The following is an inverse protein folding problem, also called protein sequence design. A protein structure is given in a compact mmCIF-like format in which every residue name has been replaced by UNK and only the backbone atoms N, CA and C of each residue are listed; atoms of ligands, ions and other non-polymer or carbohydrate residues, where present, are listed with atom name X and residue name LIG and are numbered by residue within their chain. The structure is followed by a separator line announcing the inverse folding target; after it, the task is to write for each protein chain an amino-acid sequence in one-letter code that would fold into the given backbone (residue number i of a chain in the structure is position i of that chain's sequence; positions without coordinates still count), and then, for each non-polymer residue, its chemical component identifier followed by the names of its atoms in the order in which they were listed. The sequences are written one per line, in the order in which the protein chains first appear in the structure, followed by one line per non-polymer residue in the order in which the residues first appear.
data_IF_710513776070
#
_entry.id   IF_710513776070
#
_cell.length_a   1.000
_cell.length_b   1.000
_cell.length_c   1.000
_cell.angle_alpha   90.00
_cell.angle_beta   90.00
_cell.angle_gamma   90.00
#
_symmetry.space_group_name_H-M   'P 1'
#
loop_
_entity.id
_entity.type
_entity.pdbx_description
1 polymer ?
#
# COMPACT_ATOMS: atom_id res chain seq x y z
N UNK A 1 -44.85 -19.69 -19.04
CA UNK A 1 -45.89 -19.33 -18.28
C UNK A 1 -45.16 -18.74 -17.45
N UNK A 2 -45.34 -17.52 -17.19
CA UNK A 2 -44.77 -16.69 -15.92
C UNK A 2 -45.73 -16.47 -15.45
N UNK A 3 -46.29 -16.83 -14.29
CA UNK A 3 -47.38 -16.41 -13.09
C UNK A 3 -46.81 -15.26 -12.22
N UNK A 4 -47.59 -14.15 -12.50
CA UNK A 4 -47.18 -13.35 -12.15
C UNK A 4 -47.53 -13.01 -10.74
N UNK A 5 -46.87 -11.96 -9.73
CA UNK A 5 -46.98 -11.92 -8.26
C UNK A 5 -48.59 -11.66 -8.35
N UNK A 6 -49.73 -11.66 -7.84
CA UNK A 6 -51.01 -11.29 -7.12
C UNK A 6 -50.53 -9.92 -6.65
N UNK A 7 -51.62 -8.71 -6.63
CA UNK A 7 -51.35 -7.73 -5.95
C UNK A 7 -51.19 -7.84 -4.35
N UNK A 8 -51.91 -8.73 -4.11
CA UNK A 8 -51.79 -8.87 -2.44
C UNK A 8 -50.54 -9.22 -2.03
N UNK A 9 -49.61 -10.35 -3.07
CA UNK A 9 -48.44 -11.05 -2.82
C UNK A 9 -47.29 -9.90 -2.92
N UNK A 10 -47.61 -8.60 -3.98
CA UNK A 10 -46.72 -7.43 -3.89
C UNK A 10 -46.92 -6.43 -2.72
N UNK A 11 -47.99 -6.47 -2.00
CA UNK A 11 -48.52 -5.55 -0.62
C UNK A 11 -47.82 -6.08 0.25
N UNK A 12 -48.08 -7.53 0.68
CA UNK A 12 -47.19 -8.77 1.35
C UNK A 12 -45.75 -8.23 1.32
N UNK A 13 -45.04 -8.38 0.55
CA UNK A 13 -43.53 -7.95 -0.13
C UNK A 13 -43.32 -6.74 0.56
N UNK A 14 -43.95 -5.29 0.34
CA UNK A 14 -43.61 -3.96 0.10
C UNK A 14 -43.83 -4.09 1.74
N UNK A 15 -44.38 -4.36 2.65
CA UNK A 15 -44.96 -4.26 4.02
C UNK A 15 -43.64 -5.08 4.93
N UNK A 16 -42.90 -6.06 4.05
CA UNK A 16 -41.87 -6.71 4.72
C UNK A 16 -40.39 -5.64 4.85
N UNK A 17 -40.32 -5.45 3.52
CA UNK A 17 -39.78 -4.11 3.54
C UNK A 17 -39.47 -3.11 4.36
N UNK A 18 -40.62 -2.50 4.28
CA UNK A 18 -40.44 -1.39 4.77
C UNK A 18 -40.44 -1.73 6.69
N UNK A 19 -41.52 -2.56 7.15
CA UNK A 19 -41.12 -2.92 8.92
C UNK A 19 -39.38 -3.35 8.95
N UNK A 20 -38.69 -4.34 8.02
CA UNK A 20 -37.34 -4.25 7.86
C UNK A 20 -36.66 -2.99 7.76
N UNK A 21 -36.69 -2.07 7.25
CA UNK A 21 -36.44 -1.02 7.51
C UNK A 21 -36.80 -0.16 8.77
N UNK A 22 -38.14 -0.01 9.46
CA UNK A 22 -37.65 0.52 10.44
C UNK A 22 -37.50 0.25 11.77
N UNK A 23 -36.99 -1.50 11.69
CA UNK A 23 -36.18 -1.95 12.69
C UNK A 23 -34.66 -1.33 12.83
N UNK A 24 -33.96 -1.09 11.78
CA UNK A 24 -32.84 -0.43 12.19
C UNK A 24 -32.47 0.72 12.62
N UNK A 25 -32.33 0.75 14.29
CA UNK A 25 -31.97 1.61 15.14
C UNK A 25 -30.83 2.01 14.33
N UNK A 26 -30.50 3.27 14.46
CA UNK A 26 -28.93 3.76 14.53
C UNK A 26 -28.33 3.72 15.54
N UNK A 27 -27.40 3.24 15.30
CA UNK A 27 -26.26 2.72 16.14
C UNK A 27 -25.03 3.90 16.18
N UNK A 28 -25.57 4.85 16.41
CA UNK A 28 -24.20 6.18 16.48
C UNK A 28 -24.23 6.78 17.72
N UNK A 29 -23.72 6.52 18.48
CA UNK A 29 -22.77 7.50 19.80
C UNK A 29 -23.12 6.64 21.14
N UNK A 30 -21.85 6.12 21.42
CA UNK A 30 -21.31 6.66 23.16
C UNK A 30 -20.35 5.46 23.15
N UNK A 31 -19.09 6.20 23.23
CA UNK A 31 -17.85 6.61 23.69
C UNK A 31 -16.76 5.60 23.43
N UNK A 32 -15.49 5.57 23.17
CA UNK A 32 -14.20 5.39 23.69
C UNK A 32 -14.37 4.53 25.01
N UNK A 33 -13.64 3.33 25.16
CA UNK A 33 -12.64 3.12 25.74
C UNK A 33 -12.61 1.70 25.78
N UNK A 34 -11.08 0.84 25.91
CA UNK A 34 -10.68 -0.57 26.25
C UNK A 34 -10.43 -1.22 25.54
N UNK A 35 -9.07 -1.30 24.95
CA UNK A 35 -8.05 -2.53 25.04
C UNK A 35 -8.85 -3.78 25.92
N UNK A 36 -8.37 -5.21 25.42
CA UNK A 36 -7.89 -6.21 26.57
C UNK A 36 -9.83 -6.55 26.44
N UNK A 37 -10.06 -7.98 25.96
CA UNK A 37 -10.60 -9.63 26.67
C UNK A 37 -11.44 -10.32 25.48
N UNK A 38 -10.39 -11.19 25.06
CA UNK A 38 -10.87 -12.38 24.49
C UNK A 38 -12.61 -12.96 24.86
N UNK A 39 -12.94 -13.04 23.37
CA UNK A 39 -14.20 -14.47 23.39
C UNK A 39 -13.27 -15.78 22.89
N UNK A 40 -12.98 -16.66 23.46
CA UNK A 40 -13.11 -18.35 22.45
C UNK A 40 -14.56 -18.80 22.60
N UNK A 41 -14.39 -19.74 21.26
CA UNK A 41 -15.30 -20.50 21.38
C UNK A 41 -14.99 -21.67 20.51
N UNK A 42 -13.73 -22.37 20.39
CA UNK A 42 -14.15 -23.89 20.34
C UNK A 42 -14.55 -24.48 18.78
N UNK A 43 -13.70 -25.31 18.13
CA UNK A 43 -13.36 -26.42 17.64
C UNK A 43 -12.48 -27.14 17.21
N UNK A 44 -12.00 -28.26 18.23
CA UNK A 44 -11.61 -29.88 18.12
C UNK A 44 -11.96 -30.55 17.51
N UNK A 45 -11.35 -31.31 16.53
CA UNK A 45 -11.85 -32.71 16.21
C UNK A 45 -10.28 -33.09 16.08
N UNK A 46 -9.92 -34.05 16.70
CA UNK A 46 -8.54 -34.59 16.85
C UNK A 46 -8.53 -35.62 15.61
N UNK A 47 -7.24 -35.64 14.68
CA UNK A 47 -6.91 -36.78 14.02
C UNK A 47 -5.64 -37.33 14.21
N UNK A 48 -5.43 -38.08 15.10
CA UNK A 48 -3.96 -38.67 15.57
C UNK A 48 -3.10 -39.64 14.39
N UNK A 49 -1.86 -39.70 14.86
CA UNK A 49 -1.05 -40.97 14.30
C UNK A 49 -0.26 -40.36 13.16
N UNK A 50 1.19 -40.75 13.34
CA UNK A 50 1.68 -42.09 14.09
C UNK A 50 3.43 -41.53 13.85
N UNK A 51 4.07 -41.35 14.84
CA UNK A 51 5.95 -41.71 14.87
C UNK A 51 6.49 -42.54 14.39
N UNK A 52 6.67 -43.35 12.77
CA UNK A 52 7.71 -44.01 13.13
C UNK A 52 8.87 -43.55 12.40
N UNK A 53 10.17 -43.74 13.48
CA UNK A 53 11.30 -43.92 13.01
C UNK A 53 12.14 -45.60 13.07
N UNK A 54 12.43 -46.03 11.79
CA UNK A 54 13.13 -47.18 11.93
C UNK A 54 14.87 -46.96 12.01
N UNK A 55 15.28 -46.91 12.73
CA UNK A 55 16.87 -47.47 12.69
C UNK A 55 17.58 -48.94 12.54
N UNK A 56 17.70 -48.89 11.27
CA UNK A 56 18.38 -50.30 10.63
C UNK A 56 19.84 -50.32 11.02
N UNK A 57 20.02 -51.32 12.78
CA UNK A 57 21.11 -51.56 13.01
C UNK A 57 22.11 -52.36 11.98
N UNK A 58 23.49 -51.92 12.50
CA UNK A 58 24.96 -52.59 11.86
C UNK A 58 25.16 -53.87 11.40
N UNK A 59 25.61 -54.41 10.43
CA UNK A 59 26.12 -55.64 10.26
C UNK A 59 27.57 -55.73 11.06
N UNK A 60 27.52 -56.68 11.56
CA UNK A 60 29.01 -56.98 11.84
C UNK A 60 30.17 -57.43 10.75
N UNK A 61 31.63 -56.82 10.52
CA UNK A 61 32.65 -57.28 9.78
C UNK A 61 33.76 -58.47 10.86
N UNK A 62 33.84 -59.20 10.32
CA UNK A 62 34.53 -60.57 11.16
C UNK A 62 36.34 -60.10 11.32
N UNK A 63 36.84 -60.46 12.16
CA UNK A 63 38.28 -60.43 12.32
C UNK A 63 38.87 -61.03 11.14
N UNK A 64 40.40 -60.83 10.61
CA UNK A 64 41.28 -61.19 10.32
C UNK A 64 42.60 -60.86 11.34
N UNK A 65 43.35 -61.63 11.54
CA UNK A 65 44.67 -61.68 12.21
C UNK A 65 45.89 -60.87 11.59
N UNK A 66 46.34 -60.45 11.81
CA UNK A 66 47.44 -60.00 11.33
C UNK A 66 48.64 -60.59 10.37
N UNK A 67 49.67 -59.98 9.83
CA UNK A 67 50.95 -60.40 9.15
C UNK A 67 52.25 -59.29 9.31
N UNK A 68 53.22 -60.06 9.39
CA UNK A 68 53.97 -58.69 10.18
C UNK A 68 54.94 -57.99 9.04
N UNK A 69 55.28 -57.10 9.16
CA UNK A 69 56.75 -56.21 9.46
C UNK A 69 56.68 -55.25 7.51
N UNK A 70 56.77 -53.96 7.65
CA UNK A 70 57.91 -53.19 6.85
C UNK A 70 58.14 -52.05 7.69
N UNK A 71 59.07 -51.52 8.36
CA UNK A 71 59.54 -50.41 8.76
C UNK A 71 59.39 -49.80 7.99
N UNK A 72 59.03 -48.89 7.57
CA UNK A 72 59.08 -47.57 6.71
C UNK A 72 59.20 -46.33 7.54
N UNK A 73 60.37 -45.46 7.14
CA UNK A 73 60.39 -44.13 7.93
C UNK A 73 59.95 -43.08 7.47
N UNK A 74 59.61 -42.26 8.41
CA UNK A 74 58.24 -41.47 8.64
C UNK A 74 58.75 -39.96 7.50
N UNK A 75 57.84 -40.31 6.25
CA UNK A 75 57.98 -39.33 5.78
C UNK A 75 56.69 -37.92 6.14
N UNK A 76 57.39 -37.06 6.60
CA UNK A 76 56.79 -35.72 6.98
C UNK A 76 55.63 -35.27 6.12
N UNK A 77 54.32 -35.45 6.64
CA UNK A 77 53.16 -34.54 5.34
C UNK A 77 53.46 -33.12 5.34
N UNK A 78 54.25 -32.76 3.85
CA UNK A 78 53.91 -31.12 3.54
C UNK A 78 52.35 -31.04 3.92
N UNK A 79 52.39 -29.61 4.81
CA UNK A 79 51.06 -29.19 5.12
C UNK A 79 50.49 -28.79 3.62
N UNK A 80 49.45 -29.26 3.14
CA UNK A 80 48.71 -28.88 2.02
C UNK A 80 48.08 -27.65 2.30
N UNK A 81 48.41 -26.45 1.30
CA UNK A 81 47.80 -25.21 1.33
C UNK A 81 46.26 -25.52 1.66
N UNK A 82 45.69 -24.88 2.53
CA UNK A 82 44.05 -25.01 3.21
C UNK A 82 43.45 -23.78 2.46
N UNK A 83 42.91 -24.59 1.12
CA UNK A 83 42.19 -23.04 0.81
C UNK A 83 41.42 -22.07 1.55
N UNK A 84 42.03 -20.97 1.23
CA UNK A 84 41.34 -19.64 1.82
C UNK A 84 39.96 -19.32 1.75
N UNK A 85 38.95 -19.52 2.28
CA UNK A 85 38.10 -19.15 1.58
C UNK A 85 37.96 -18.18 0.95
N UNK A 86 37.22 -18.20 -0.06
CA UNK A 86 37.11 -17.40 -1.10
C UNK A 86 35.79 -16.45 -0.74
N UNK A 87 35.71 -14.74 -0.14
CA UNK A 87 34.58 -14.24 0.31
C UNK A 87 33.78 -14.10 -0.35
N UNK A 88 32.63 -14.71 0.13
CA UNK A 88 31.22 -14.75 -0.81
C UNK A 88 30.92 -13.05 -1.10
N UNK A 89 30.46 -12.79 -2.30
CA UNK A 89 30.26 -11.66 -3.17
C UNK A 89 29.37 -11.33 -1.56
N UNK A 90 29.60 -9.94 -0.72
CA UNK A 90 28.09 -9.18 0.06
C UNK A 90 26.95 -8.67 -0.76
N UNK A 91 26.27 -9.61 -0.77
CA UNK A 91 24.98 -8.31 -1.49
C UNK A 91 24.93 -7.67 -1.26
N UNK A 92 24.93 -6.64 -1.60
CA UNK A 92 24.28 -5.25 -1.30
C UNK A 92 23.06 -4.84 -1.64
N UNK A 93 22.14 -4.85 -0.34
CA UNK A 93 20.94 -4.82 -0.71
C UNK A 93 20.55 -3.51 -0.80
N UNK A 94 19.81 -3.09 -1.97
CA UNK A 94 19.67 -1.31 -2.60
C UNK A 94 19.14 -0.73 -1.16
N UNK A 95 19.00 0.49 -1.25
CA UNK A 95 18.53 1.24 -0.33
C UNK A 95 16.75 1.48 -0.61
N UNK A 96 16.33 1.35 -1.61
CA UNK A 96 15.28 1.63 -2.58
C UNK A 96 14.95 -0.19 -3.10
N UNK A 97 13.99 -0.82 -3.20
CA UNK A 97 13.46 -1.64 -4.18
C UNK A 97 13.68 -0.74 -5.52
N UNK A 98 14.44 -1.59 -6.22
CA UNK A 98 14.29 -1.78 -8.11
C UNK A 98 15.08 0.01 -8.14
N UNK A 99 16.09 0.24 -7.14
CA UNK A 99 16.25 2.08 -6.79
C UNK A 99 15.54 2.81 -7.22
N UNK A 100 14.10 2.82 -6.99
CA UNK A 100 12.63 3.72 -7.44
C UNK A 100 12.65 3.69 -8.94
N UNK A 101 13.45 2.62 -9.46
CA UNK A 101 12.32 3.01 -11.32
C UNK A 101 11.98 1.85 -11.61
N UNK A 102 10.21 2.38 -11.90
CA UNK A 102 9.45 1.49 -12.40
C UNK A 102 9.89 0.87 -13.82
N UNK A 103 10.97 1.27 -14.95
CA UNK A 103 10.86 1.17 -15.47
C UNK A 103 11.65 -0.67 -15.34
N UNK A 104 12.64 -0.70 -14.36
CA UNK A 104 13.13 -1.73 -13.44
C UNK A 104 12.54 -3.03 -13.40
N UNK A 105 11.41 -2.17 -12.89
CA UNK A 105 9.94 -3.40 -11.93
C UNK A 105 9.32 -3.69 -13.09
N UNK A 106 8.70 -3.22 -14.64
CA UNK A 106 8.32 -3.36 -15.41
C UNK A 106 7.77 -2.53 -16.61
N UNK A 107 8.27 -2.77 -17.73
CA UNK A 107 8.09 -2.24 -19.01
C UNK A 107 7.26 -2.05 -19.40
N UNK A 108 6.90 -0.91 -20.18
CA UNK A 108 5.14 -0.57 -20.99
C UNK A 108 5.17 -1.99 -21.63
N UNK A 109 5.70 -2.60 -22.34
CA UNK A 109 5.13 -3.65 -23.18
C UNK A 109 4.89 -5.03 -22.45
N UNK A 110 5.35 -5.40 -21.47
CA UNK A 110 5.53 -6.27 -20.90
C UNK A 110 3.83 -6.18 -19.56
N UNK A 111 3.49 -4.61 -19.27
CA UNK A 111 2.31 -4.55 -19.01
C UNK A 111 1.16 -4.67 -19.95
N UNK A 112 1.69 -3.94 -20.95
CA UNK A 112 0.46 -3.72 -22.16
C UNK A 112 0.18 -5.52 -22.67
N UNK A 113 1.12 -6.63 -22.77
CA UNK A 113 1.24 -7.85 -22.88
C UNK A 113 0.22 -8.06 -21.53
N UNK A 114 0.26 -8.33 -20.62
CA UNK A 114 -0.53 -8.61 -19.17
C UNK A 114 -1.99 -8.46 -19.83
N UNK A 115 -2.24 -7.10 -19.84
CA UNK A 115 -3.31 -5.79 -19.55
C UNK A 115 -4.42 -6.44 -20.71
N UNK A 116 -3.42 -6.50 -22.11
CA UNK A 116 -4.53 -7.07 -22.87
C UNK A 116 -4.36 -5.53 -23.96
N UNK A 117 -3.99 -4.36 -23.70
CA UNK A 117 -4.32 -3.49 -24.22
C UNK A 117 -2.95 -2.40 -24.33
N UNK A 118 -2.84 -1.43 -24.78
CA UNK A 118 -1.50 -0.76 -24.96
C UNK A 118 -1.60 0.35 -23.47
N UNK A 119 -0.17 0.10 -22.95
CA UNK A 119 -0.90 0.49 -21.25
C UNK A 119 0.81 1.15 -21.16
N UNK A 120 0.93 2.94 -21.01
CA UNK A 120 2.08 3.55 -20.51
C UNK A 120 1.90 4.10 -18.88
N UNK A 121 3.94 3.32 -18.64
CA UNK A 121 3.84 4.38 -17.11
C UNK A 121 3.22 5.80 -16.76
N UNK A 122 2.13 5.47 -15.70
CA UNK A 122 1.92 6.93 -15.77
C UNK A 122 1.87 7.03 -14.18
N UNK A 123 2.87 7.48 -13.24
CA UNK A 123 2.77 7.61 -12.11
C UNK A 123 2.10 9.07 -11.75
N UNK A 124 0.80 9.31 -11.72
CA UNK A 124 0.65 10.11 -10.77
C UNK A 124 1.63 11.15 -9.85
N UNK A 125 0.93 12.80 -9.71
CA UNK A 125 1.44 13.33 -8.84
C UNK A 125 0.61 12.49 -7.52
N UNK A 126 1.81 11.42 -6.67
CA UNK A 126 1.53 10.44 -5.28
C UNK A 126 2.23 11.66 -4.61
N UNK A 127 1.47 11.48 -3.50
CA UNK A 127 2.25 12.24 -1.63
C UNK A 127 2.00 11.01 -1.34
N UNK A 128 1.84 9.71 -1.41
CA UNK A 128 2.00 8.29 -1.08
C UNK A 128 3.89 8.22 -1.84
N UNK A 129 4.62 8.27 -1.18
CA UNK A 129 6.04 7.54 -1.84
C UNK A 129 6.37 6.41 -1.21
N UNK A 130 5.88 4.90 -1.55
CA UNK A 130 6.95 3.65 -1.07
C UNK A 130 8.32 4.00 -0.84
N UNK A 131 8.84 4.85 -1.69
CA UNK A 131 10.48 5.48 -1.13
C UNK A 131 10.75 5.16 0.01
N UNK A 132 10.08 6.09 1.17
CA UNK A 132 10.37 6.01 2.31
C UNK A 132 10.39 5.01 3.06
N UNK A 133 9.61 4.00 3.04
CA UNK A 133 9.70 2.59 3.65
C UNK A 133 11.16 1.52 2.52
N UNK A 134 11.77 2.09 1.64
CA UNK A 134 12.63 1.85 0.89
C UNK A 134 12.20 0.53 -0.27
N UNK A 135 10.58 0.90 -0.60
CA UNK A 135 10.08 0.35 -1.79
C UNK A 135 9.61 1.20 -3.05
N UNK A 136 9.09 0.87 -3.88
CA UNK A 136 9.01 1.58 -4.92
C UNK A 136 7.71 1.36 -5.31
N UNK A 137 6.83 2.14 -6.05
CA UNK A 137 5.29 2.26 -6.69
C UNK A 137 5.38 2.84 -7.71
N UNK A 138 4.85 1.69 -8.90
CA UNK A 138 4.72 2.12 -10.00
C UNK A 138 3.17 2.21 -10.62
N UNK A 139 2.42 2.59 -11.36
CA UNK A 139 1.41 2.97 -12.21
C UNK A 139 1.12 3.04 -13.49
N UNK A 140 0.31 2.14 -14.30
CA UNK A 140 0.38 2.36 -15.91
C UNK A 140 -0.96 2.08 -15.87
N UNK A 141 -1.24 2.96 -16.95
CA UNK A 141 -2.93 3.69 -17.39
C UNK A 141 -2.76 3.40 -18.81
N UNK A 142 -3.89 2.71 -19.96
CA UNK A 142 -4.19 2.62 -20.57
C UNK A 142 -4.10 3.55 -21.63
N UNK A 143 -3.90 3.84 -22.87
CA UNK A 143 -3.87 4.95 -23.55
C UNK A 143 -5.12 5.26 -24.49
N UNK A 144 -5.89 4.19 -24.77
CA UNK A 144 -7.09 3.71 -25.80
C UNK A 144 -8.45 4.24 -24.76
N UNK A 145 -9.49 4.07 -25.66
CA UNK A 145 -10.78 4.17 -25.53
C UNK A 145 -11.25 3.50 -24.39
N UNK A 146 -10.96 4.13 -23.02
CA UNK A 146 -11.79 3.37 -21.62
C UNK A 146 -10.92 3.75 -20.89
N UNK A 147 -11.00 3.78 -19.17
CA UNK A 147 -10.14 3.70 -18.21
C UNK A 147 -9.91 2.44 -17.73
N UNK A 148 -8.36 2.03 -18.19
CA UNK A 148 -7.61 0.65 -17.02
C UNK A 148 -6.97 1.26 -16.77
N UNK A 149 -6.49 0.88 -15.30
CA UNK A 149 -4.93 1.18 -14.77
C UNK A 149 -4.74 -0.46 -14.26
N UNK A 150 -3.60 -0.21 -13.35
CA UNK A 150 -3.00 -1.22 -12.71
C UNK A 150 -1.53 -0.76 -12.21
N UNK A 151 -1.33 -1.53 -10.97
CA UNK A 151 -0.23 -0.93 -10.24
C UNK A 151 0.17 -2.23 -9.58
N UNK A 152 1.60 -2.07 -9.28
CA UNK A 152 2.78 -2.48 -8.88
C UNK A 152 3.81 -1.89 -8.03
N UNK A 153 4.08 -2.33 -6.25
CA UNK A 153 4.41 -1.50 -5.41
C UNK A 153 5.40 -3.35 -4.99
N UNK A 154 6.25 -2.43 -4.45
CA UNK A 154 7.21 -3.72 -3.87
C UNK A 154 7.76 -3.08 -2.63
N UNK A 155 8.03 -3.80 -1.81
CA UNK A 155 8.68 -3.27 -0.16
C UNK A 155 9.46 -4.57 0.22
N UNK A 156 10.43 -4.22 1.02
CA UNK A 156 11.26 -5.25 1.98
C UNK A 156 10.34 -5.41 2.86
N UNK A 157 10.07 -6.90 2.83
CA UNK A 157 9.12 -7.90 3.77
C UNK A 157 9.19 -7.25 5.16
N UNK A 158 10.26 -6.88 5.77
CA UNK A 158 11.03 -6.41 6.73
C UNK A 158 10.18 -5.37 7.65
N UNK A 159 9.43 -4.56 6.16
CA UNK A 159 8.73 -3.77 7.09
C UNK A 159 7.03 -3.91 7.07
N UNK A 160 6.53 -5.19 6.79
CA UNK A 160 5.49 -5.92 6.71
C UNK A 160 4.81 -6.09 7.68
N UNK A 161 3.76 -5.49 8.11
CA UNK A 161 3.13 -5.89 9.21
C UNK A 161 2.59 -7.56 9.50
N UNK A 162 2.55 -7.97 10.87
CA UNK A 162 2.40 -9.62 10.82
C UNK A 162 0.64 -9.66 10.32
N UNK A 163 -0.15 -8.57 10.72
CA UNK A 163 -1.43 -8.86 10.23
C UNK A 163 -1.32 -8.48 8.90
N UNK A 164 -0.94 -7.79 8.11
CA UNK A 164 -0.77 -7.36 7.09
C UNK A 164 -0.39 -8.60 5.69
N UNK A 165 0.98 -8.84 6.62
CA UNK A 165 1.75 -10.31 5.68
C UNK A 165 1.10 -11.42 6.17
N UNK A 166 0.22 -11.86 6.88
CA UNK A 166 -1.09 -13.26 6.84
C UNK A 166 -2.18 -13.06 5.68
N UNK A 167 -1.78 -12.25 4.92
CA UNK A 167 -2.89 -12.21 3.64
C UNK A 167 -2.08 -12.91 2.65
N UNK A 168 -0.90 -12.97 2.80
CA UNK A 168 0.07 -12.88 1.73
C UNK A 168 -0.04 -14.20 0.50
N UNK A 169 -0.38 -14.23 -0.26
CA UNK A 169 -0.53 -15.48 -1.09
C UNK A 169 -1.83 -15.88 -1.20
N UNK A 170 -2.91 -14.78 -0.63
CA UNK A 170 -3.94 -15.56 -0.82
C UNK A 170 -5.15 -14.06 -1.93
N UNK A 171 -5.23 -15.27 -2.98
CA UNK A 171 -5.36 -15.10 -4.34
C UNK A 171 -7.16 -14.26 -4.04
N UNK A 172 -7.29 -13.04 -4.28
CA UNK A 172 -9.10 -12.39 -4.25
C UNK A 172 -9.46 -12.74 -5.70
N UNK A 173 -11.15 -12.68 -4.83
CA UNK A 173 -12.14 -13.15 -6.31
C UNK A 173 -12.24 -11.20 -6.54
N UNK A 174 -11.78 -11.14 -7.51
CA UNK A 174 -12.01 -9.73 -8.26
C UNK A 174 -14.18 -9.19 -8.88
N UNK A 175 -14.73 -10.30 -9.32
CA UNK A 175 -15.16 -10.63 -9.82
C UNK A 175 -16.71 -9.82 -7.93
N UNK A 176 -16.11 -10.11 -7.14
CA UNK A 176 -16.93 -10.14 -5.61
C UNK A 176 -16.40 -8.73 -5.36
N UNK A 177 -15.06 -8.21 -5.28
CA UNK A 177 -14.22 -7.48 -4.44
C UNK A 177 -14.21 -6.55 -5.10
N UNK A 178 -14.64 -5.65 -6.40
CA UNK A 178 -15.52 -5.02 -7.02
C UNK A 178 -14.10 -3.85 -7.32
N UNK A 179 -14.10 -2.42 -6.91
CA UNK A 179 -13.22 -1.91 -7.55
C UNK A 179 -11.69 -1.52 -6.45
N UNK A 180 -11.88 -2.92 -5.68
CA UNK A 180 -10.76 -2.86 -4.45
C UNK A 180 -9.59 -3.82 -5.04
N UNK A 181 -9.83 -4.66 -5.84
CA UNK A 181 -9.16 -5.66 -5.82
C UNK A 181 -7.35 -5.84 -6.05
N UNK A 182 -6.77 -6.09 -5.08
CA UNK A 182 -5.18 -6.15 -4.87
C UNK A 182 -5.38 -7.78 -4.26
N UNK A 183 -3.87 -7.91 -4.81
CA UNK A 183 -2.82 -9.01 -4.47
C UNK A 183 -1.85 -8.94 -3.64
N UNK A 184 -1.46 -9.36 -2.56
CA UNK A 184 -0.13 -9.63 -2.38
C UNK A 184 0.60 -10.57 -1.95
N UNK A 185 2.09 -10.96 -2.31
CA UNK A 185 2.59 -11.86 -2.17
C UNK A 185 4.17 -11.92 -2.28
N UNK A 186 4.28 -12.90 -1.39
CA UNK A 186 6.17 -12.86 -0.62
C UNK A 186 6.53 -13.64 -1.93
N UNK A 187 8.29 -12.45 -2.35
CA UNK A 187 9.12 -12.99 -2.98
C UNK A 187 10.48 -13.27 -2.22
N UNK A 188 10.56 -14.18 -1.49
CA UNK A 188 12.08 -13.70 -0.66
C UNK A 188 11.71 -12.67 0.76
N UNK A 189 12.38 -12.07 0.26
CA UNK A 189 12.66 -10.92 1.09
C UNK A 189 12.13 -9.23 0.50
N UNK A 190 11.11 -9.69 -0.46
CA UNK A 190 10.65 -8.65 -1.13
C UNK A 190 8.90 -8.63 -0.33
N UNK A 191 8.36 -7.73 -0.37
CA UNK A 191 6.53 -8.15 -0.28
C UNK A 191 6.66 -7.30 -2.00
N UNK A 192 5.45 -7.92 -3.09
CA UNK A 192 5.26 -7.22 -4.03
C UNK A 192 3.43 -7.30 -4.05
N UNK A 193 2.86 -5.93 -3.84
CA UNK A 193 1.89 -5.68 -3.69
C UNK A 193 0.98 -5.28 -5.44
N UNK A 194 -0.14 -5.75 -6.27
CA UNK A 194 -0.40 -5.58 -7.22
C UNK A 194 -1.95 -5.50 -7.19
N UNK A 195 -2.41 -3.73 -8.52
CA UNK A 195 -4.24 -3.48 -8.01
C UNK A 195 -4.31 -3.85 -9.90
N UNK A 196 -5.71 -4.11 -9.81
CA UNK A 196 -5.93 -4.29 -11.15
C UNK A 196 -7.58 -4.72 -11.13
N UNK A 197 -7.93 -4.87 -12.71
CA UNK A 197 -9.47 -5.52 -12.89
C UNK A 197 -9.84 -7.14 -12.25
N UNK A 198 -9.11 -7.34 -12.61
CA UNK A 198 -9.30 -9.04 -12.46
C UNK A 198 -8.04 -9.86 -11.95
N UNK A 199 -8.73 -11.05 -11.40
CA UNK A 199 -7.64 -11.99 -10.71
C UNK A 199 -6.72 -12.55 -11.11
N UNK A 200 -6.63 -12.78 -12.61
CA UNK A 200 -6.01 -13.23 -13.91
C UNK A 200 -4.48 -12.28 -14.02
N UNK A 201 -5.27 -10.79 -13.73
CA UNK A 201 -4.44 -9.88 -13.43
C UNK A 201 -3.19 -9.77 -12.81
N UNK A 202 -3.90 -9.79 -11.52
CA UNK A 202 -3.10 -9.71 -10.52
C UNK A 202 -2.33 -10.85 -10.13
N UNK A 203 -2.84 -12.07 -10.65
CA UNK A 203 -1.47 -12.69 -10.55
C UNK A 203 -0.48 -12.98 -11.97
N UNK A 204 -0.57 -12.67 -12.69
CA UNK A 204 0.60 -12.29 -13.97
C UNK A 204 1.14 -11.38 -13.41
N UNK A 205 0.92 -10.30 -13.09
CA UNK A 205 1.39 -8.65 -12.44
C UNK A 205 2.69 -8.98 -11.80
N UNK A 206 2.01 -9.60 -10.49
CA UNK A 206 2.57 -10.53 -9.46
C UNK A 206 4.08 -11.72 -10.01
N UNK A 207 3.53 -12.46 -10.55
CA UNK A 207 4.25 -13.64 -11.17
C UNK A 207 5.56 -13.05 -11.68
N UNK A 208 5.51 -11.96 -13.08
CA UNK A 208 6.01 -11.08 -13.96
C UNK A 208 7.34 -10.19 -13.09
N UNK A 209 6.59 -9.81 -11.60
CA UNK A 209 8.00 -8.98 -10.89
C UNK A 209 8.66 -9.49 -9.97
N UNK A 210 8.02 -11.21 -9.57
CA UNK A 210 8.41 -11.78 -8.33
C UNK A 210 9.86 -12.13 -8.00
N UNK A 211 10.27 -12.69 -9.33
CA UNK A 211 11.79 -13.27 -9.09
C UNK A 211 12.76 -11.69 -9.31
N UNK A 212 12.93 -10.54 -9.66
CA UNK A 212 13.58 -9.44 -9.81
C UNK A 212 13.15 -8.63 -8.39
N UNK A 213 11.90 -9.25 -8.02
CA UNK A 213 12.07 -8.48 -6.71
C UNK A 213 12.61 -8.79 -5.57
N UNK A 214 12.84 -10.28 -5.54
CA UNK A 214 13.28 -11.29 -4.45
C UNK A 214 14.98 -11.10 -5.00
N UNK A 215 15.77 -10.03 -6.08
CA UNK A 215 16.76 -9.87 -6.33
C UNK A 215 17.13 -8.59 -5.67
N UNK A 216 15.87 -7.77 -5.63
CA UNK A 216 16.05 -5.95 -5.16
C UNK A 216 14.51 -5.55 -4.72
N UNK A 217 14.95 -6.17 -3.18
CA UNK A 217 13.02 -5.64 -1.89
C UNK A 217 13.88 -4.56 -1.89
N UNK A 218 14.50 -3.85 -2.45
CA UNK A 218 14.74 -2.64 -0.91
C UNK A 218 15.43 -2.71 0.15
N UNK A 219 15.32 -1.87 1.54
CA UNK A 219 15.62 -1.95 3.09
C UNK A 219 15.22 -1.29 3.49
N UNK A 220 14.42 -1.64 4.72
CA UNK A 220 13.66 -0.82 5.36
C UNK A 220 13.92 -0.02 6.22
N UNK A 221 13.39 1.10 6.32
CA UNK A 221 14.46 2.40 7.38
C UNK A 221 13.22 2.73 7.36
N UNK A 222 13.57 3.65 9.23
CA UNK A 222 12.88 4.68 9.92
C UNK A 222 12.44 5.62 9.07
N UNK A 223 11.16 6.19 8.99
CA UNK A 223 10.67 7.77 8.78
C UNK A 223 12.23 8.56 9.65
N UNK A 224 12.34 9.89 8.39
CA UNK A 224 12.94 10.96 8.95
C UNK A 224 12.76 11.14 10.26
N UNK A 225 13.80 12.11 11.42
CA UNK A 225 13.01 12.18 12.27
C UNK A 225 12.57 13.86 12.43
N UNK A 226 12.48 14.49 11.01
CA UNK A 226 11.76 15.70 11.14
C UNK A 226 9.94 15.28 9.74
N UNK A 227 10.04 14.21 10.09
CA UNK A 227 8.82 13.36 9.67
C UNK A 227 7.24 14.00 10.22
N UNK A 228 6.61 14.59 9.82
CA UNK A 228 5.50 14.87 10.40
C UNK A 228 4.81 14.00 11.11
N UNK A 229 4.33 14.21 12.18
CA UNK A 229 3.11 13.74 13.10
C UNK A 229 1.88 14.15 12.89
N UNK A 230 1.05 13.90 12.01
CA UNK A 230 -0.28 13.97 11.82
C UNK A 230 -1.67 13.46 12.74
N UNK A 231 -1.79 15.15 13.15
CA UNK A 231 -2.88 15.14 14.37
C UNK A 231 -4.41 14.29 13.88
N UNK A 232 -5.47 13.79 14.52
CA UNK A 232 -6.85 13.88 14.30
C UNK A 232 -7.08 14.75 13.12
N UNK A 233 -8.56 14.26 12.41
CA UNK A 233 -8.47 15.01 11.41
C UNK A 233 -9.21 16.07 12.08
N UNK A 234 -9.79 16.18 13.13
CA UNK A 234 -10.54 17.16 13.62
C UNK A 234 -9.99 18.37 14.01
N UNK A 235 -8.70 18.12 14.21
CA UNK A 235 -7.57 19.54 14.32
C UNK A 235 -7.53 19.89 13.03
N UNK A 236 -7.30 18.83 12.56
CA UNK A 236 -6.95 19.77 10.64
C UNK A 236 -8.33 20.80 10.27
N UNK A 237 -9.35 19.78 10.05
CA UNK A 237 -10.66 20.46 9.91
C UNK A 237 -10.89 21.87 10.63
N UNK A 238 -10.14 22.29 11.97
CA UNK A 238 -10.63 23.22 12.75
C UNK A 238 -9.68 24.09 12.33
N UNK A 239 -8.47 23.87 12.22
CA UNK A 239 -7.28 24.75 11.18
C UNK A 239 -8.02 25.61 10.10
N UNK A 240 -8.39 24.89 9.01
CA UNK A 240 -8.80 24.54 7.85
C UNK A 240 -9.90 26.04 8.11
N UNK A 241 -11.14 25.69 9.27
CA UNK A 241 -12.18 26.75 9.29
C UNK A 241 -11.57 27.66 9.58
N UNK A 242 -10.67 27.62 10.93
CA UNK A 242 -10.50 29.17 11.33
C UNK A 242 -9.52 29.90 10.30
N UNK A 243 -8.96 29.31 9.17
CA UNK A 243 -7.89 29.91 8.73
C UNK A 243 -9.05 30.83 7.94
N UNK A 244 -10.17 30.23 6.95
CA UNK A 244 -10.82 30.30 6.15
C UNK A 244 -12.13 31.98 6.79
N UNK A 245 -12.36 31.31 8.65
CA UNK A 245 -12.54 32.35 8.63
C UNK A 245 -14.28 32.36 8.91
N UNK A 246 -15.27 31.31 7.97
CA UNK A 246 -16.44 31.51 7.34
C UNK A 246 -17.72 30.01 8.54
N UNK A 247 -16.77 29.75 9.28
CA UNK A 247 -17.56 29.03 9.95
C UNK A 247 -18.04 27.57 9.22
N UNK A 248 -17.89 26.78 7.49
CA UNK A 248 -18.33 26.83 6.46
C UNK A 248 -17.48 25.36 6.29
N UNK A 249 -16.68 24.88 6.45
CA UNK A 249 -15.94 23.47 6.93
C UNK A 249 -16.39 22.45 8.30
N UNK A 250 -16.79 21.12 7.70
CA UNK A 250 -17.39 20.60 8.29
C UNK A 250 -16.67 19.16 8.35
N UNK A 251 -17.21 18.12 8.83
CA UNK A 251 -16.94 17.07 8.94
C UNK A 251 -17.48 15.96 7.61
N UNK A 252 -16.98 15.46 6.94
CA UNK A 252 -17.03 15.32 5.63
C UNK A 252 -18.16 13.85 5.81
N UNK A 253 -18.99 14.20 4.93
CA UNK A 253 -20.12 12.84 5.31
C UNK A 253 -19.82 11.75 4.23
N UNK A 254 -19.25 11.73 3.42
CA UNK A 254 -18.91 10.27 2.76
C UNK A 254 -18.17 9.33 3.53
N UNK A 255 -18.29 8.09 2.96
CA UNK A 255 -17.10 7.07 3.53
C UNK A 255 -15.89 6.90 2.90
N UNK A 256 -15.73 7.47 2.05
CA UNK A 256 -14.49 7.64 0.87
C UNK A 256 -13.07 7.51 1.85
N UNK A 257 -12.14 6.53 2.00
CA UNK A 257 -10.85 6.41 2.24
C UNK A 257 -10.25 5.69 1.51
N UNK A 258 -8.84 6.47 1.29
CA UNK A 258 -7.98 5.67 0.90
C UNK A 258 -7.84 4.00 1.34
N UNK A 259 -7.22 3.13 0.79
CA UNK A 259 -7.26 1.77 1.40
C UNK A 259 -6.54 0.77 0.08
N UNK A 260 -6.15 0.02 0.94
CA UNK A 260 -5.45 -1.32 0.04
C UNK A 260 -4.16 -1.44 1.40
N UNK A 261 -3.34 -2.21 0.27
CA UNK A 261 -2.01 -2.78 1.05
C UNK A 261 -0.75 -1.74 1.29
N UNK A 262 -0.90 -1.09 0.25
CA UNK A 262 0.12 0.09 -0.12
C UNK A 262 -0.08 1.18 1.01
N UNK A 263 -1.08 1.36 1.11
CA UNK A 263 -1.95 2.49 2.01
C UNK A 263 -1.56 1.86 3.50
N UNK A 264 -2.49 0.75 3.57
CA UNK A 264 -2.72 0.27 5.19
C UNK A 264 -0.79 0.16 5.38
N UNK A 265 0.14 -0.37 5.11
CA UNK A 265 1.47 -0.35 5.06
C UNK A 265 1.93 0.93 5.53
N UNK A 266 1.84 2.16 4.37
CA UNK A 266 2.17 3.57 4.80
C UNK A 266 1.83 3.87 5.65
N UNK A 267 0.08 4.05 6.49
CA UNK A 267 -0.15 4.51 7.63
C UNK A 267 -0.02 3.60 8.84
N UNK A 268 0.18 2.40 8.84
CA UNK A 268 0.86 1.64 9.62
C UNK A 268 1.97 2.37 10.22
N UNK A 269 2.89 2.96 9.48
CA UNK A 269 4.16 3.48 9.69
C UNK A 269 4.92 4.90 9.83
N UNK A 270 3.43 5.49 9.86
CA UNK A 270 3.36 6.94 9.97
C UNK A 270 3.54 7.52 8.94
N UNK A 271 3.78 6.70 7.41
CA UNK A 271 3.97 7.25 6.39
C UNK A 271 3.08 8.26 5.34
N UNK A 272 1.93 7.60 5.82
CA UNK A 272 0.63 8.30 5.00
C UNK A 272 -0.33 8.85 6.24
N UNK A 273 -1.31 9.62 5.78
CA UNK A 273 -2.80 9.94 6.63
C UNK A 273 -3.62 10.30 5.81
N UNK A 274 -4.73 10.49 5.61
CA UNK A 274 -5.92 10.92 4.93
C UNK A 274 -6.87 11.63 6.01
N UNK A 275 -7.09 13.01 5.55
CA UNK A 275 -8.41 13.56 6.30
C UNK A 275 -9.24 14.27 5.11
N UNK A 276 -10.56 14.17 4.85
CA UNK A 276 -11.69 14.52 4.43
C UNK A 276 -12.33 15.50 4.90
N UNK A 277 -12.90 16.65 4.55
CA UNK A 277 -13.34 17.85 4.80
C UNK A 277 -14.58 17.82 3.98
N UNK A 278 -16.02 18.51 4.59
CA UNK A 278 -17.20 19.66 3.48
C UNK A 278 -17.06 20.45 3.64
N UNK A 279 -16.53 21.52 2.51
CA UNK A 279 -16.66 22.98 2.27
C UNK A 279 -18.20 23.29 1.86
N UNK A 280 -19.02 23.66 2.83
CA UNK A 280 -20.50 24.10 2.48
C UNK A 280 -20.87 25.46 2.04
N UNK A 281 -19.73 25.84 1.33
CA UNK A 281 -19.90 27.26 1.13
C UNK A 281 -19.26 26.93 -0.48
N UNK A 282 -19.41 25.35 -0.69
CA UNK A 282 -19.12 25.06 -2.12
C UNK A 282 -19.94 25.81 -3.54
N UNK A 283 -19.07 26.53 -4.30
CA UNK A 283 -19.72 26.81 -5.68
C UNK A 283 -20.89 26.21 -6.07
N UNK A 284 -22.49 26.61 -6.72
CA UNK A 284 -23.17 25.64 -7.10
C UNK A 284 -22.96 24.80 -8.07
N UNK A 285 -22.86 23.38 -8.34
CA UNK A 285 -22.86 22.30 -8.90
C UNK A 285 -21.22 21.58 -9.00
N UNK A 286 -20.71 21.98 -7.93
CA UNK A 286 -19.49 21.68 -7.48
C UNK A 286 -19.52 20.52 -6.02
N UNK A 287 -18.85 19.67 -6.13
CA UNK A 287 -18.37 18.64 -5.03
C UNK A 287 -17.61 19.35 -3.90
N UNK A 288 -18.37 18.97 -2.48
CA UNK A 288 -17.88 19.95 -1.54
C UNK A 288 -16.62 19.30 -0.99
N UNK A 289 -16.45 18.40 -1.18
CA UNK A 289 -15.17 17.61 -0.07
C UNK A 289 -13.65 18.09 -0.79
N UNK A 290 -12.95 18.48 0.59
CA UNK A 290 -11.65 18.54 0.32
C UNK A 290 -11.10 18.12 0.98
N UNK A 291 -9.99 16.63 -0.05
CA UNK A 291 -9.32 15.89 0.22
C UNK A 291 -7.54 16.57 0.62
N UNK A 292 -7.17 15.93 2.10
CA UNK A 292 -5.90 16.41 2.50
C UNK A 292 -5.46 14.93 2.80
N UNK A 293 -4.60 14.61 2.28
CA UNK A 293 -3.35 13.84 1.85
C UNK A 293 -1.98 14.23 2.70
N UNK A 294 -1.97 13.55 3.52
CA UNK A 294 -0.38 13.74 3.58
C UNK A 294 0.71 12.22 3.96
N UNK A 295 2.05 13.20 3.24
CA UNK A 295 2.87 12.38 2.90
C UNK A 295 4.38 12.83 4.00
N UNK A 296 4.56 11.90 5.01
CA UNK A 296 5.50 12.61 6.18
C UNK A 296 6.70 11.34 5.52
N UNK A 297 7.65 12.46 5.15
CA UNK A 297 9.40 11.70 5.12
C UNK A 297 8.83 11.75 3.89
N UNK A 298 7.96 12.06 2.93
CA UNK A 298 7.96 11.86 1.41
C UNK A 298 8.42 13.17 0.72
N UNK A 299 8.87 13.40 -0.87
CA UNK A 299 8.79 14.21 -1.30
C UNK A 299 8.31 14.36 -2.84
N UNK A 300 7.59 15.32 -3.56
CA UNK A 300 6.89 15.90 -4.59
C UNK A 300 7.69 14.76 -5.68
N UNK A 301 7.03 14.41 -6.78
CA UNK A 301 7.31 14.04 -7.83
C UNK A 301 7.60 15.09 -8.82
N UNK A 302 8.44 15.95 -8.97
CA UNK A 302 8.52 17.71 -9.42
C UNK A 302 8.60 16.62 -10.85
N UNK A 303 9.02 15.84 -11.71
CA UNK A 303 8.86 15.51 -12.96
C UNK A 303 7.32 15.25 -13.42
N UNK A 304 6.38 14.58 -12.58
CA UNK A 304 4.63 13.76 -12.47
C UNK A 304 4.65 15.76 -12.38
N UNK A 305 4.97 16.41 -11.36
CA UNK A 305 4.15 17.91 -11.26
C UNK A 305 4.46 19.03 -12.51
N UNK A 306 5.56 18.33 -13.24
CA UNK A 306 6.14 19.35 -14.52
C UNK A 306 5.21 18.85 -15.41
N UNK A 307 4.76 17.41 -15.97
CA UNK A 307 3.91 16.47 -16.52
C UNK A 307 2.42 17.52 -16.84
N UNK A 308 2.09 17.50 -15.63
CA UNK A 308 0.93 17.69 -15.52
C UNK A 308 0.71 19.58 -15.07
N UNK A 309 1.65 19.78 -15.52
CA UNK A 309 1.44 21.68 -15.90
C UNK A 309 1.33 22.29 -14.54
N UNK A 310 2.09 21.46 -13.49
CA UNK A 310 1.95 22.48 -12.19
C UNK A 310 2.68 23.69 -11.93
N UNK A 311 1.93 24.66 -11.54
CA UNK A 311 2.43 26.14 -11.52
C UNK A 311 2.45 26.80 -10.16
N UNK A 312 4.02 27.09 -10.13
CA UNK A 312 4.41 27.70 -8.75
C UNK A 312 3.74 28.56 -8.06
N UNK A 313 3.60 28.13 -6.74
CA UNK A 313 2.20 28.91 -5.77
C UNK A 313 3.08 29.19 -4.70
N UNK A 314 2.51 30.41 -3.88
CA UNK A 314 3.07 30.38 -2.02
C UNK A 314 2.42 30.11 -1.57
N UNK A 315 2.60 29.43 -0.16
CA UNK A 315 1.86 28.72 0.47
C UNK A 315 3.03 29.09 1.91
N UNK A 316 2.40 29.81 2.72
CA UNK A 316 3.38 30.04 3.94
C UNK A 316 3.88 28.99 4.81
N UNK A 317 4.69 29.04 4.98
CA UNK A 317 5.35 27.52 6.20
C UNK A 317 6.21 27.06 4.96
N UNK A 318 5.69 26.75 4.02
CA UNK A 318 6.33 25.70 2.88
C UNK A 318 7.23 26.02 1.95
N UNK A 319 8.40 24.98 2.17
CA UNK A 319 9.72 25.20 1.37
C UNK A 319 9.42 25.66 -0.48
N UNK A 320 8.36 24.98 -0.73
CA UNK A 320 7.48 25.15 -2.10
C UNK A 320 6.37 24.24 -2.35
N UNK A 321 5.95 24.99 -3.16
CA UNK A 321 4.41 24.39 -3.67
C UNK A 321 3.99 24.59 -4.76
N UNK A 322 2.78 23.59 -5.25
CA UNK A 322 2.49 23.72 -6.94
C UNK A 322 1.38 23.66 -6.94
N UNK A 323 0.39 24.49 -8.25
CA UNK A 323 -1.19 24.13 -8.25
C UNK A 323 -1.06 23.68 -9.54
N UNK A 324 -2.14 22.61 -9.07
CA UNK A 324 -2.54 21.62 -10.49
C UNK A 324 -4.13 22.27 -10.80
N UNK A 325 -4.29 23.18 -11.73
CA UNK A 325 -6.01 23.64 -11.96
C UNK A 325 -6.26 22.30 -13.21
N UNK A 326 -7.22 21.81 -12.98
CA UNK A 326 -7.88 20.58 -13.79
C UNK A 326 -7.09 19.35 -13.05
N UNK A 327 -6.78 18.96 -12.54
CA UNK A 327 -5.68 17.68 -12.32
C UNK A 327 -6.87 16.56 -12.31
N UNK A 328 -7.97 16.64 -11.94
CA UNK A 328 -9.29 15.59 -12.43
C UNK A 328 -10.45 16.38 -13.04
N UNK A 329 -11.07 15.61 -13.77
CA UNK A 329 -12.61 16.59 -13.92
C UNK A 329 -13.33 17.26 -13.07
N UNK A 330 -13.14 16.56 -11.64
CA UNK A 330 -13.71 17.21 -10.06
C UNK A 330 -12.77 17.66 -9.32
N UNK A 331 -11.77 18.00 -9.61
CA UNK A 331 -10.42 18.58 -8.56
C UNK A 331 -9.43 19.20 -9.29
N UNK A 332 -9.26 20.44 -9.08
CA UNK A 332 -7.75 21.00 -8.27
C UNK A 332 -7.15 20.19 -7.56
N UNK A 333 -5.98 20.41 -7.55
CA UNK A 333 -4.89 19.75 -6.94
C UNK A 333 -3.55 21.03 -6.64
N UNK A 334 -3.72 20.91 -5.12
CA UNK A 334 -2.41 21.68 -4.78
C UNK A 334 -1.31 20.26 -3.83
N UNK A 335 -0.34 20.30 -4.47
CA UNK A 335 1.00 19.84 -3.93
C UNK A 335 1.84 20.95 -2.98
N UNK A 336 2.56 20.53 -1.88
CA UNK A 336 3.09 21.50 -0.77
C UNK A 336 3.80 20.60 -0.60
N UNK A 337 5.61 20.98 -0.16
CA UNK A 337 6.59 20.47 0.64
C UNK A 337 7.08 21.61 1.09
N UNK A 338 7.23 20.57 2.70
CA UNK A 338 8.13 21.58 3.86
C UNK A 338 8.82 20.10 4.63
N UNK A 339 9.63 20.54 4.67
CA UNK A 339 11.51 19.84 5.07
C UNK A 339 11.14 18.46 3.88
N UNK A 340 10.81 17.39 4.99
CA UNK A 340 11.20 15.68 4.15
C UNK A 340 9.81 16.09 4.41
N UNK A 341 8.32 16.54 4.00
CA UNK A 341 7.43 15.85 4.13
C UNK A 341 6.45 16.58 3.09
N UNK A 342 5.44 15.79 2.52
CA UNK A 342 4.52 16.73 1.30
C UNK A 342 2.86 16.47 1.70
N UNK A 343 2.50 17.13 1.48
CA UNK A 343 0.86 17.57 1.63
C UNK A 343 0.54 17.96 0.22
N UNK A 344 -0.65 17.11 0.01
CA UNK A 344 -1.47 17.34 -1.16
C UNK A 344 -3.29 17.91 -0.32
N UNK A 345 -3.64 18.87 -1.32
CA UNK A 345 -5.23 19.51 -0.94
C UNK A 345 -5.58 19.23 -2.33
N UNK A 346 -6.87 18.42 -2.62
CA UNK A 346 -7.48 18.39 -4.07
C UNK A 346 -8.59 18.12 -3.62
N UNK A 347 -9.74 19.51 -4.20
CA UNK A 347 -11.33 19.76 -4.13
C UNK A 347 -11.26 20.80 -5.69
N UNK A 348 -12.28 20.85 -5.81
CA UNK A 348 -13.24 22.03 -6.79
C UNK A 348 -14.11 22.81 -6.05
N UNK A 349 -13.84 22.90 -4.84
CA UNK A 349 -15.06 24.02 -3.93
C UNK A 349 -14.18 25.20 -3.20
N UNK A 350 -13.09 25.34 -4.15
CA UNK A 350 -11.88 26.00 -3.85
C UNK A 350 -11.42 27.07 -4.91
N UNK A 351 -10.92 28.14 -4.73
CA UNK A 351 -9.66 28.63 -5.85
C UNK A 351 -8.52 28.44 -5.52
N UNK A 352 -7.45 28.53 -6.50
CA UNK A 352 -6.29 28.83 -5.66
C UNK A 352 -5.32 28.88 -4.36
N UNK A 353 -5.98 30.62 -4.19
CA UNK A 353 -5.66 31.29 -3.09
C UNK A 353 -5.94 30.99 -1.53
N UNK A 354 -7.69 30.28 -2.04
CA UNK A 354 -7.87 29.50 -0.66
C UNK A 354 -7.53 28.12 -0.72
N UNK A 355 -6.99 27.06 -1.25
CA UNK A 355 -6.19 26.18 -1.45
C UNK A 355 -4.81 26.47 -0.69
N UNK A 356 -4.26 27.73 -1.01
CA UNK A 356 -3.26 28.03 -0.34
C UNK A 356 -3.41 28.24 0.90
N UNK A 357 -4.41 28.97 1.09
CA UNK A 357 -4.77 28.83 2.82
C UNK A 357 -4.99 27.78 3.72
N UNK A 358 -5.37 27.25 3.04
CA UNK A 358 -5.50 25.90 3.56
C UNK A 358 -4.60 24.99 3.73
N UNK A 359 -3.33 24.87 2.89
CA UNK A 359 -1.70 24.40 2.44
C UNK A 359 -0.89 25.18 3.81
N UNK A 360 -1.08 26.80 3.70
CA UNK A 360 -0.39 27.14 5.58
C UNK A 360 -1.22 26.83 6.66
N UNK A 361 -1.89 26.65 6.79
CA UNK A 361 -3.38 26.47 8.37
C UNK A 361 -2.79 24.88 8.26
N UNK A 362 -2.56 24.48 7.65
CA UNK A 362 -1.89 22.81 7.69
C UNK A 362 -0.96 22.67 8.35
N UNK A 363 -0.15 23.12 7.83
CA UNK A 363 1.69 23.33 8.15
C UNK A 363 1.93 23.94 9.33
N UNK A 364 0.85 24.88 9.39
CA UNK A 364 0.69 25.40 10.99
C UNK A 364 0.41 24.83 11.82
N UNK A 365 -0.72 23.81 11.83
CA UNK A 365 -1.17 22.74 12.70
C UNK A 365 -0.35 21.30 12.67
N UNK A 366 0.96 21.15 11.65
CA UNK A 366 1.99 20.02 12.34
C UNK A 366 2.90 20.55 12.96
N UNK A 367 3.31 21.59 13.34
CA UNK A 367 4.64 21.96 13.87
C UNK A 367 5.74 22.49 12.84
#
# INVERSE_FOLDING_TARGET
MNEELTPDERAAMRARLVDGARNIAPAGAHRNAWIAGSIAAVLVVAIAGGVVATSTLSAPQIANTPSPTATVAPVVPTPSPTPTPTPSPTTVVPAIAFGGDCGAVLDDDAVSAIVGVPMVLSNGVSDQDAGVLGGVRCQWRATGDGYQAVGVSVFPWEVVPADIGSQAGVVPDCALDGYSCQYLQRFGDAAVTVWGSTTAQLTALADAVGERAALSPGAGRPLPAAAWAVPECDVIRDAIDLARGRSDIVDHRGDYSPHGFDWDLLVEHGAAAYCAVDNLSAPEGKATVVDVMFGPGSSPDLDAISRYGGIRTDVAGADAAWYLPDFTSTASLLVVQSGPNTLSVGTESMTEEEMAQVGAAVIAALG
#
